data_IF_726648690654
#
_entry.id   IF_726648690654
#
_cell.length_a   1.000
_cell.length_b   1.000
_cell.length_c   1.000
_cell.angle_alpha   90.00
_cell.angle_beta   90.00
_cell.angle_gamma   90.00
#
_symmetry.space_group_name_H-M   'P 1'
#
loop_
_entity.id
_entity.type
_entity.pdbx_description
1 polymer ?
#
# COMPACT_ATOMS: atom_id res chain seq x y z
N UNK A 1 2.76 -2.67 5.64
CA UNK A 1 2.01 -4.24 6.05
C UNK A 1 3.97 -4.46 6.51
N UNK A 2 4.09 -5.34 7.75
CA UNK A 2 5.55 -5.67 7.53
C UNK A 2 5.74 -6.23 6.78
N UNK A 3 6.56 -6.55 5.93
CA UNK A 3 7.41 -6.97 4.76
C UNK A 3 7.70 -8.56 5.27
N UNK A 4 7.55 -9.86 4.22
CA UNK A 4 7.67 -9.38 2.49
C UNK A 4 6.56 -9.90 2.03
N UNK A 5 5.63 -10.93 2.37
CA UNK A 5 4.71 -12.12 2.34
C UNK A 5 2.88 -10.79 2.32
N UNK A 6 2.44 -10.14 1.59
CA UNK A 6 1.67 -9.20 1.24
C UNK A 6 0.44 -10.37 0.12
N UNK A 7 -0.82 -10.51 0.64
CA UNK A 7 -1.91 -11.20 -0.71
C UNK A 7 -3.03 -10.24 -0.76
N UNK A 8 -3.25 -9.75 -1.35
CA UNK A 8 -4.36 -8.60 -2.28
C UNK A 8 -5.71 -9.11 -1.16
N UNK A 9 -6.04 -10.09 -2.30
CA UNK A 9 -7.34 -10.85 -2.03
C UNK A 9 -7.85 -11.30 -0.57
N UNK A 10 -6.61 -11.41 0.33
CA UNK A 10 -6.87 -11.69 1.62
C UNK A 10 -7.52 -9.91 2.54
N UNK A 11 -6.46 -9.12 1.89
CA UNK A 11 -6.63 -8.47 2.02
C UNK A 11 -8.04 -7.47 1.54
N UNK A 12 -8.29 -7.61 0.65
CA UNK A 12 -9.69 -7.05 0.15
C UNK A 12 -11.14 -7.98 0.75
N UNK A 13 -10.91 -9.05 1.35
CA UNK A 13 -11.71 -10.19 1.65
C UNK A 13 -11.91 -9.84 3.34
N UNK A 14 -10.94 -9.13 3.41
CA UNK A 14 -10.93 -8.74 5.42
C UNK A 14 -11.43 -7.15 4.96
N UNK A 15 -11.45 -6.36 4.26
CA UNK A 15 -11.99 -4.99 4.16
C UNK A 15 -13.38 -5.39 3.72
N UNK A 16 -13.40 -6.15 3.17
CA UNK A 16 -15.43 -6.28 2.50
C UNK A 16 -15.83 -7.14 4.23
N UNK A 17 -15.53 -8.03 4.86
CA UNK A 17 -15.73 -8.33 6.17
C UNK A 17 -16.21 -6.98 7.04
N UNK A 18 -15.44 -6.11 7.48
CA UNK A 18 -15.36 -5.27 8.29
C UNK A 18 -16.47 -4.07 8.32
N UNK A 19 -16.49 -3.48 6.47
CA UNK A 19 -17.49 -3.28 5.51
C UNK A 19 -19.12 -3.42 5.97
N UNK A 20 -19.31 -4.78 5.77
CA UNK A 20 -20.37 -5.51 6.48
C UNK A 20 -20.64 -5.76 7.73
N UNK A 21 -19.71 -5.34 8.64
CA UNK A 21 -20.45 -5.25 10.17
C UNK A 21 -20.94 -3.87 10.61
N UNK A 22 -20.88 -2.85 9.78
CA UNK A 22 -21.54 -1.29 9.59
C UNK A 22 -20.40 -0.85 10.74
N UNK A 23 -19.68 -0.98 11.54
CA UNK A 23 -19.24 -0.21 12.65
C UNK A 23 -19.18 1.05 12.26
N UNK A 24 -19.26 2.14 13.69
CA UNK A 24 -19.69 3.46 13.76
C UNK A 24 -18.28 3.79 14.18
N UNK A 25 -17.31 3.15 14.75
CA UNK A 25 -16.10 3.75 14.90
C UNK A 25 -14.77 2.37 14.47
N UNK A 26 -13.73 2.66 14.39
CA UNK A 26 -12.59 2.13 14.31
C UNK A 26 -11.38 2.43 15.46
N UNK A 27 -10.80 1.55 16.51
CA UNK A 27 -9.86 1.83 17.18
C UNK A 27 -8.60 0.95 16.49
N UNK A 28 -7.86 1.73 15.78
CA UNK A 28 -6.70 1.46 15.38
C UNK A 28 -5.38 1.14 16.39
N UNK A 29 -4.39 0.64 15.96
CA UNK A 29 -3.35 0.67 17.03
C UNK A 29 -2.60 2.21 16.89
N UNK A 30 -2.99 3.06 15.94
CA UNK A 30 -2.36 3.76 15.61
C UNK A 30 -3.14 4.90 15.25
N UNK A 31 -2.64 6.24 15.92
CA UNK A 31 -3.66 7.59 15.23
C UNK A 31 -5.07 7.68 15.92
N UNK A 32 -5.76 6.94 16.76
CA UNK A 32 -6.89 6.96 18.24
C UNK A 32 -8.09 6.12 16.94
N UNK A 33 -8.94 6.67 17.37
CA UNK A 33 -10.52 6.77 17.27
C UNK A 33 -10.94 7.36 15.66
N UNK A 34 -11.21 6.64 14.80
CA UNK A 34 -12.03 6.94 13.60
C UNK A 34 -13.44 6.72 13.34
N UNK A 35 -13.80 7.37 12.95
CA UNK A 35 -15.57 7.82 12.86
C UNK A 35 -16.35 7.31 11.46
N UNK A 36 -14.92 8.00 10.33
CA UNK A 36 -15.73 7.88 9.08
C UNK A 36 -15.36 6.32 8.33
N UNK A 37 -15.51 5.33 9.15
CA UNK A 37 -14.94 3.97 9.17
C UNK A 37 -15.09 3.76 7.45
N UNK A 38 -16.43 3.58 6.58
CA UNK A 38 -16.39 3.50 5.52
C UNK A 38 -15.47 3.78 4.52
N UNK A 39 -15.25 5.35 4.42
CA UNK A 39 -14.49 6.20 3.20
C UNK A 39 -13.15 5.56 3.88
N UNK A 40 -12.32 5.36 5.04
CA UNK A 40 -11.28 5.29 5.49
C UNK A 40 -11.03 3.18 4.71
N UNK A 41 -11.83 2.48 5.40
CA UNK A 41 -11.70 1.42 4.57
C UNK A 41 -11.60 1.20 3.21
N UNK A 42 -12.34 2.22 2.21
CA UNK A 42 -12.25 2.77 0.81
C UNK A 42 -11.17 3.34 -0.16
N UNK A 43 -10.46 3.96 1.10
CA UNK A 43 -8.99 5.00 0.82
C UNK A 43 -8.09 3.93 1.30
N UNK A 44 -8.03 2.78 1.66
CA UNK A 44 -7.05 1.76 1.83
C UNK A 44 -6.67 0.66 1.30
N UNK A 45 -8.30 0.41 0.72
CA UNK A 45 -8.52 -0.31 -0.84
C UNK A 45 -8.23 0.58 -1.73
N UNK A 46 -7.85 1.45 -1.90
CA UNK A 46 -7.88 2.61 -3.20
C UNK A 46 -6.28 2.17 -3.00
N UNK A 47 -5.37 2.17 -2.06
CA UNK A 47 -4.15 2.59 -2.00
C UNK A 47 -2.85 1.19 -2.30
N UNK A 48 -3.97 0.02 -1.82
CA UNK A 48 -3.36 -1.35 -1.77
C UNK A 48 -3.65 -1.14 -3.68
N UNK A 49 -4.51 -1.04 -4.55
CA UNK A 49 -4.98 -1.44 -5.80
C UNK A 49 -4.26 -0.27 -6.50
N UNK A 50 -3.61 1.03 -6.04
CA UNK A 50 -3.03 1.85 -6.79
C UNK A 50 -1.60 1.10 -6.63
N UNK A 51 -0.80 0.84 -5.40
CA UNK A 51 0.83 0.74 -5.42
C UNK A 51 0.84 -0.68 -6.35
N UNK A 52 -0.01 -1.81 -5.84
CA UNK A 52 -0.10 -2.83 -7.17
C UNK A 52 -0.41 -3.03 -8.19
N UNK A 53 -1.04 -2.09 -8.72
CA UNK A 53 -0.89 -1.09 -10.29
C UNK A 53 -0.25 -1.15 -10.61
N UNK A 54 0.90 -0.02 -9.92
CA UNK A 54 2.09 0.57 -10.24
C UNK A 54 2.83 -0.62 -10.19
N UNK A 55 3.40 -1.35 -9.71
CA UNK A 55 4.45 -2.60 -9.43
C UNK A 55 4.21 -3.50 -10.66
N UNK A 56 2.66 -3.31 -11.12
CA UNK A 56 2.43 -4.42 -12.15
C UNK A 56 3.04 -3.80 -13.15
N UNK A 57 2.94 -2.61 -13.38
CA UNK A 57 2.84 -1.87 -14.44
C UNK A 57 4.77 -1.84 -14.81
N UNK A 58 5.44 -1.55 -13.63
CA UNK A 58 6.88 -1.35 -13.95
C UNK A 58 8.11 -2.86 -14.20
N UNK A 59 6.95 -3.83 -13.45
CA UNK A 59 7.59 -5.27 -13.59
C UNK A 59 7.25 -5.60 -15.31
N UNK A 60 6.09 -5.02 -15.69
CA UNK A 60 5.83 -5.24 -17.54
C UNK A 60 7.00 -4.46 -18.30
N UNK A 61 6.98 -3.25 -18.01
CA UNK A 61 8.15 -2.75 -18.07
C UNK A 61 10.05 -3.09 -18.47
N UNK A 62 9.93 -4.01 -17.92
CA UNK A 62 11.40 -4.67 -17.67
C UNK A 62 12.43 -3.82 -16.59
N UNK A 63 12.20 -2.81 -15.86
CA UNK A 63 12.69 -2.21 -15.43
C UNK A 63 13.28 -2.80 -14.04
N UNK A 64 14.85 -2.30 -13.95
CA UNK A 64 15.75 -2.87 -12.42
C UNK A 64 15.00 -2.72 -11.09
N UNK A 65 15.40 -3.78 -10.04
CA UNK A 65 15.07 -3.59 -8.72
C UNK A 65 15.61 -2.40 -7.98
N UNK A 66 16.61 -1.58 -8.52
CA UNK A 66 16.70 -0.54 -8.01
C UNK A 66 16.16 0.58 -8.57
N UNK A 67 15.84 0.66 -9.72
CA UNK A 67 15.04 1.69 -10.67
C UNK A 67 13.60 1.67 -10.10
N UNK A 68 13.34 0.45 -10.46
CA UNK A 68 12.15 0.34 -9.62
C UNK A 68 11.63 1.30 -7.95
N UNK A 69 12.74 1.12 -7.33
CA UNK A 69 12.69 1.13 -6.25
C UNK A 69 13.27 2.84 -5.77
N UNK A 70 13.51 3.49 -6.83
CA UNK A 70 13.81 4.78 -6.67
C UNK A 70 12.84 5.41 -7.03
N UNK A 71 11.70 5.19 -8.12
CA UNK A 71 10.49 5.21 -8.59
C UNK A 71 9.73 5.37 -7.60
N UNK A 72 9.62 4.20 -7.11
CA UNK A 72 8.61 3.98 -5.97
C UNK A 72 8.66 4.99 -4.52
N UNK A 73 10.01 5.11 -4.13
CA UNK A 73 10.36 6.20 -2.89
C UNK A 73 9.63 7.75 -3.68
N UNK A 74 10.20 8.16 -5.09
CA UNK A 74 9.38 9.44 -5.61
C UNK A 74 7.47 9.20 -5.33
N UNK A 75 7.30 8.62 -6.36
CA UNK A 75 5.91 8.25 -5.87
C UNK A 75 5.32 8.54 -4.48
N UNK A 76 5.80 7.49 -3.59
CA UNK A 76 5.20 7.68 -2.11
C UNK A 76 5.36 8.64 -1.24
N UNK A 77 6.56 9.58 -2.06
CA UNK A 77 6.59 11.04 -1.14
C UNK A 77 5.54 12.07 -1.89
N UNK A 78 5.65 11.76 -2.98
CA UNK A 78 4.38 12.63 -3.79
C UNK A 78 3.03 12.64 -3.59
N UNK A 79 2.67 11.06 -3.20
CA UNK A 79 1.63 10.51 -2.50
C UNK A 79 1.50 11.48 -0.84
N UNK A 80 2.35 11.42 -0.13
CA UNK A 80 2.36 11.66 0.91
C UNK A 80 1.84 13.80 0.99
N UNK A 81 3.02 13.96 0.59
CA UNK A 81 2.56 15.26 0.01
C UNK A 81 1.16 15.84 -0.50
N UNK A 82 0.72 15.24 -1.49
CA UNK A 82 -0.74 15.25 -1.76
C UNK A 82 -1.61 15.04 -0.56
N UNK A 83 -1.34 14.16 0.19
CA UNK A 83 -2.13 14.53 1.48
C UNK A 83 -2.11 15.27 2.62
N UNK A 84 -0.66 16.47 2.45
CA UNK A 84 -0.65 17.52 3.31
C UNK A 84 0.66 17.05 4.49
N UNK A 85 1.13 15.99 4.35
CA UNK A 85 1.85 15.58 5.24
C UNK A 85 3.22 16.48 5.06
N UNK A 86 3.92 17.30 5.53
CA UNK A 86 4.86 17.69 5.84
C UNK A 86 6.19 16.88 6.14
N UNK A 87 7.84 17.48 5.77
CA UNK A 87 8.80 17.07 5.61
C UNK A 87 8.97 16.38 6.76
N UNK A 88 8.88 16.66 7.77
CA UNK A 88 8.76 16.11 9.55
C UNK A 88 8.19 14.56 9.08
N UNK A 89 6.99 15.09 8.94
CA UNK A 89 5.96 14.10 8.87
C UNK A 89 6.56 13.07 7.87
N UNK A 90 6.60 12.95 6.96
CA UNK A 90 7.46 12.07 5.78
C UNK A 90 8.47 11.36 6.42
N UNK A 91 9.57 11.87 7.15
CA UNK A 91 10.96 11.30 7.20
C UNK A 91 10.52 9.93 9.01
N UNK A 92 9.64 10.40 9.55
CA UNK A 92 8.77 9.64 10.14
C UNK A 92 7.84 8.55 9.60
N UNK A 93 7.14 8.85 8.85
CA UNK A 93 6.66 7.58 8.01
C UNK A 93 7.55 6.75 7.49
N UNK A 94 8.65 7.18 6.36
CA UNK A 94 10.00 6.32 6.22
C UNK A 94 10.66 5.74 7.19
N UNK A 95 10.60 6.28 8.75
CA UNK A 95 11.28 5.69 9.13
C UNK A 95 10.91 4.37 9.89
N UNK A 96 9.24 4.54 9.83
CA UNK A 96 8.70 3.37 10.52
C UNK A 96 8.48 2.64 9.48
N UNK A 97 7.65 2.66 8.04
CA UNK A 97 7.97 1.86 7.54
C UNK A 97 8.16 1.96 6.18
N UNK A 98 9.62 2.06 5.77
CA UNK A 98 10.70 2.13 4.58
C UNK A 98 10.06 1.84 3.22
N UNK A 99 9.59 2.55 2.45
CA UNK A 99 8.51 2.40 1.21
C UNK A 99 9.26 1.18 0.25
N UNK A 100 10.98 0.78 -0.22
CA UNK A 100 11.48 0.48 -0.40
C UNK A 100 10.81 -0.98 -0.26
N UNK A 101 10.77 -1.62 1.06
CA UNK A 101 10.02 -3.06 1.44
C UNK A 101 8.16 -3.17 1.48
N UNK A 102 7.71 -2.31 1.34
CA UNK A 102 6.64 -2.49 0.49
C UNK A 102 6.54 -2.79 -1.09
N UNK A 103 7.23 -2.44 -1.80
CA UNK A 103 7.35 -2.65 -3.09
C UNK A 103 7.86 -4.18 -3.18
N UNK A 104 9.05 -4.23 -2.18
CA UNK A 104 9.77 -5.83 -2.26
C UNK A 104 8.75 -7.24 -2.07
N UNK A 105 7.73 -6.48 -1.32
CA UNK A 105 6.24 -7.56 -0.90
C UNK A 105 5.57 -7.24 -1.95
N UNK A 106 5.47 -6.24 -2.81
CA UNK A 106 4.38 -6.50 -4.20
C UNK A 106 4.92 -6.63 -5.22
N UNK A 107 6.10 -6.97 -5.26
CA UNK A 107 6.90 -7.37 -6.66
C UNK A 107 6.94 -8.83 -6.23
N UNK A 108 7.17 -9.58 -5.32
CA UNK A 108 7.10 -10.46 -4.92
C UNK A 108 5.75 -11.80 -4.71
N UNK A 109 4.92 -10.64 -4.60
CA UNK A 109 3.24 -11.00 -5.23
C UNK A 109 2.80 -11.14 -6.55
N UNK A 110 3.44 -10.55 -7.00
CA UNK A 110 3.35 -10.63 -8.58
C UNK A 110 4.13 -11.55 -9.21
N UNK A 111 4.91 -11.74 -8.73
CA UNK A 111 5.98 -13.28 -9.09
C UNK A 111 5.59 -14.42 -9.28
N UNK A 112 4.76 -14.42 -7.53
CA UNK A 112 4.68 -15.96 -6.78
C UNK A 112 3.13 -16.45 -7.09
N UNK A 113 2.23 -14.99 -6.92
CA UNK A 113 0.76 -15.42 -6.46
C UNK A 113 0.32 -15.43 -8.31
N UNK A 114 0.82 -14.26 -9.12
CA UNK A 114 0.23 -14.31 -10.27
C UNK A 114 1.23 -14.29 -11.39
N UNK A 115 1.85 -14.95 -11.58
CA UNK A 115 2.75 -14.70 -12.96
C UNK A 115 2.41 -14.95 -14.30
N UNK A 116 0.98 -15.20 -13.73
CA UNK A 116 0.14 -15.39 -15.36
C UNK A 116 -0.11 -13.73 -15.89
N UNK A 117 -0.22 -12.86 -14.60
CA UNK A 117 -0.25 -11.45 -15.14
C UNK A 117 0.85 -10.46 -15.59
N UNK A 118 2.09 -11.47 -15.42
CA UNK A 118 3.42 -10.60 -15.99
C UNK A 118 3.10 -11.00 -17.70
N UNK A 119 2.87 -11.63 -18.18
CA UNK A 119 3.00 -12.06 -19.74
C UNK A 119 3.63 -13.33 -20.31
#
# INVERSE_FOLDING_TARGET
TPPPDIHLESWYASLDRILALRPEALYLTHFGAYRDVEAHLLALRQALEDWAGWALSRLKEGLSPEEMTGRFEAYWREGLRRAGVDEAGMRLYELADPPYMNLQGLVRYWQKHHPEALG
#
